data_IF_328545015694
#
_entry.id   IF_328545015694
#
_cell.length_a   1.000
_cell.length_b   1.000
_cell.length_c   1.000
_cell.angle_alpha   90.00
_cell.angle_beta   90.00
_cell.angle_gamma   90.00
#
_symmetry.space_group_name_H-M   'P 1'
#
loop_
_entity.id
_entity.type
_entity.pdbx_description
1 polymer ?
#
# COMPACT_ATOMS: atom_id res chain seq x y z
N UNK A 1 23.31 -10.18 -4.83
CA UNK A 1 24.03 -9.53 -6.36
C UNK A 1 24.23 -7.93 -5.82
N UNK A 2 25.39 -7.53 -5.81
CA UNK A 2 25.46 -5.88 -5.73
C UNK A 2 24.34 -5.54 -6.61
N UNK A 3 23.37 -4.00 -6.06
CA UNK A 3 22.63 -3.14 -6.94
C UNK A 3 23.90 -2.86 -7.59
N UNK A 4 23.43 -3.32 -9.07
CA UNK A 4 23.97 -2.57 -10.51
C UNK A 4 23.86 -0.97 -10.08
N UNK A 5 24.85 0.19 -10.07
CA UNK A 5 25.07 1.49 -10.05
C UNK A 5 24.04 1.97 -11.10
N UNK A 6 22.91 2.53 -10.93
CA UNK A 6 22.43 3.04 -11.57
C UNK A 6 22.41 4.44 -11.81
N UNK A 7 22.84 4.96 -13.71
CA UNK A 7 23.19 5.99 -14.63
C UNK A 7 22.80 7.51 -13.69
N UNK A 8 23.93 8.26 -13.18
CA UNK A 8 23.56 9.43 -12.29
C UNK A 8 22.44 10.33 -13.40
N UNK A 9 21.38 11.34 -12.58
CA UNK A 9 21.23 11.89 -13.29
C UNK A 9 21.59 13.10 -13.70
N UNK A 10 21.43 13.27 -14.64
CA UNK A 10 22.43 14.90 -15.37
C UNK A 10 22.19 16.01 -15.02
N UNK A 11 21.09 16.44 -13.77
CA UNK A 11 20.65 17.07 -13.28
C UNK A 11 21.08 17.14 -11.46
N UNK A 12 21.57 15.94 -11.28
CA UNK A 12 21.76 15.44 -9.70
C UNK A 12 21.96 15.86 -8.92
N UNK A 13 23.00 17.52 -9.46
CA UNK A 13 23.82 18.59 -8.44
C UNK A 13 22.68 19.81 -8.04
N UNK A 14 21.58 19.90 -8.98
CA UNK A 14 20.89 21.38 -9.32
C UNK A 14 19.56 21.30 -9.17
N UNK A 15 18.93 20.51 -9.19
CA UNK A 15 17.45 19.69 -9.14
C UNK A 15 17.24 19.87 -7.87
N UNK A 16 16.47 20.79 -6.83
CA UNK A 16 15.60 20.57 -5.70
C UNK A 16 14.73 20.12 -5.55
N UNK A 17 14.53 19.00 -4.38
CA UNK A 17 13.39 17.42 -5.01
C UNK A 17 12.88 17.53 -3.08
N UNK A 18 11.37 18.73 -3.03
CA UNK A 18 10.43 18.22 -1.76
C UNK A 18 9.66 17.48 -2.02
N UNK A 19 9.47 16.34 -0.56
CA UNK A 19 8.90 15.60 -0.85
C UNK A 19 7.92 15.84 0.58
N UNK A 20 6.51 15.54 0.80
CA UNK A 20 5.87 15.97 1.96
C UNK A 20 5.61 14.54 2.12
N UNK A 21 5.61 14.42 3.22
CA UNK A 21 4.81 12.66 3.87
C UNK A 21 6.22 11.79 4.06
N UNK A 22 6.67 11.24 4.89
CA UNK A 22 7.47 10.06 5.62
C UNK A 22 6.90 8.85 5.45
N UNK A 23 5.25 8.58 4.92
CA UNK A 23 4.61 7.38 4.47
C UNK A 23 5.60 6.81 3.88
N UNK A 24 4.93 5.28 3.67
CA UNK A 24 5.93 4.46 2.26
C UNK A 24 6.33 5.08 0.90
N UNK A 25 5.22 5.98 0.58
CA UNK A 25 5.36 6.12 -1.23
C UNK A 25 6.43 7.42 -1.04
N UNK A 26 6.58 8.49 0.16
CA UNK A 26 7.21 9.46 0.27
C UNK A 26 8.81 8.70 0.52
N UNK A 27 8.76 7.83 1.26
CA UNK A 27 10.21 7.37 1.45
C UNK A 27 10.61 6.77 0.09
N UNK A 28 9.66 6.02 -0.50
CA UNK A 28 9.76 5.17 -1.63
C UNK A 28 10.14 6.30 -2.71
N UNK A 29 9.82 7.22 -3.02
CA UNK A 29 10.05 8.12 -3.98
C UNK A 29 11.29 9.04 -3.40
N UNK A 30 11.53 9.03 -1.98
CA UNK A 30 13.30 9.31 -1.72
C UNK A 30 14.04 8.72 -2.37
N UNK A 31 14.13 7.24 -1.69
CA UNK A 31 15.21 6.33 -1.97
C UNK A 31 14.71 6.53 -4.00
N UNK A 32 13.72 6.42 -4.77
CA UNK A 32 13.68 6.32 -6.12
C UNK A 32 14.70 7.31 -6.57
N UNK A 33 14.73 8.62 -5.46
CA UNK A 33 15.62 9.60 -6.02
C UNK A 33 17.06 10.01 -5.72
N UNK A 34 16.99 9.28 -4.67
CA UNK A 34 18.64 9.26 -4.36
C UNK A 34 19.33 8.05 -4.73
N UNK A 35 18.49 7.16 -4.84
CA UNK A 35 19.18 6.27 -6.26
C UNK A 35 19.97 6.72 -7.32
N UNK A 36 19.18 7.90 -7.88
CA UNK A 36 19.68 7.98 -9.48
C UNK A 36 20.66 9.22 -9.12
N UNK A 37 21.52 9.33 -7.95
CA UNK A 37 22.11 10.66 -7.40
C UNK A 37 21.51 11.95 -7.31
N UNK A 38 20.24 12.00 -7.48
CA UNK A 38 19.76 13.82 -6.72
C UNK A 38 20.43 13.72 -5.38
N UNK A 39 20.87 15.04 -5.09
CA UNK A 39 21.61 15.66 -3.74
C UNK A 39 21.00 16.56 -3.27
N UNK A 40 20.12 16.75 -3.76
CA UNK A 40 19.17 18.29 -2.58
C UNK A 40 17.69 17.49 -2.94
N UNK A 41 17.61 16.27 -1.93
CA UNK A 41 16.09 15.39 -1.51
C UNK A 41 15.71 15.59 -0.45
N UNK A 42 14.92 16.49 0.22
CA UNK A 42 13.76 17.08 1.47
C UNK A 42 12.85 16.22 1.67
N UNK A 43 12.85 15.07 2.86
CA UNK A 43 11.42 14.96 3.06
C UNK A 43 10.83 15.67 4.32
N UNK A 44 9.73 16.08 4.01
CA UNK A 44 9.00 16.66 5.05
C UNK A 44 7.87 15.79 6.09
N UNK A 45 7.92 15.66 7.14
CA UNK A 45 6.93 14.77 8.24
C UNK A 45 6.30 15.66 8.79
N UNK A 46 5.15 15.68 8.84
CA UNK A 46 4.18 16.64 10.09
C UNK A 46 4.36 16.13 11.58
N UNK A 47 4.86 14.86 11.89
CA UNK A 47 4.91 14.10 13.05
C UNK A 47 5.99 14.26 13.66
N UNK A 48 6.32 14.90 15.18
CA UNK A 48 7.58 14.95 15.94
C UNK A 48 8.44 14.32 15.42
N UNK A 49 7.95 12.60 15.30
CA UNK A 49 8.98 11.43 15.41
C UNK A 49 8.48 10.44 14.47
N UNK A 50 9.31 9.94 13.86
CA UNK A 50 8.96 8.67 13.31
C UNK A 50 8.56 7.32 13.92
N UNK A 51 7.09 7.16 14.02
CA UNK A 51 7.09 6.13 14.84
C UNK A 51 6.58 4.43 14.34
N UNK A 52 6.80 3.79 14.90
CA UNK A 52 5.93 2.30 14.37
C UNK A 52 4.94 2.39 14.71
N UNK A 53 4.18 2.79 13.39
CA UNK A 53 2.65 2.24 12.89
C UNK A 53 2.64 1.20 12.39
N UNK A 54 2.09 -0.03 12.64
CA UNK A 54 1.29 -0.99 11.47
C UNK A 54 1.09 -2.47 12.29
N UNK A 55 0.46 -2.82 11.33
CA UNK A 55 -0.09 -4.24 11.00
C UNK A 55 0.97 -4.88 10.30
N UNK A 56 0.71 -6.36 9.75
CA UNK A 56 1.16 -6.90 8.56
C UNK A 56 0.63 -6.25 6.98
N UNK A 57 1.71 -5.98 6.38
CA UNK A 57 1.16 -5.76 5.19
C UNK A 57 1.89 -7.08 3.60
N UNK A 58 1.56 -6.90 3.12
CA UNK A 58 1.85 -7.64 1.74
C UNK A 58 2.77 -7.23 0.84
N UNK A 59 3.46 -7.82 0.54
CA UNK A 59 4.44 -7.16 -0.22
C UNK A 59 5.06 -7.95 -1.97
N UNK A 60 4.11 -7.90 -3.06
CA UNK A 60 3.64 -8.42 -3.99
C UNK A 60 4.52 -8.34 -4.80
N UNK A 61 5.06 -9.36 -5.55
CA UNK A 61 6.16 -9.47 -6.98
C UNK A 61 6.54 -8.35 -7.63
N UNK A 62 5.40 -7.03 -7.84
CA UNK A 62 5.54 -6.13 -8.26
C UNK A 62 6.37 -5.02 -7.73
N UNK A 63 5.99 -5.02 -6.62
CA UNK A 63 6.77 -4.63 -5.31
C UNK A 63 8.13 -5.02 -5.01
N UNK A 64 8.42 -6.24 -4.94
CA UNK A 64 9.71 -6.66 -4.65
C UNK A 64 10.48 -6.51 -5.79
N UNK A 65 9.88 -6.14 -7.08
CA UNK A 65 10.99 -5.61 -7.95
C UNK A 65 11.01 -4.44 -7.76
N UNK A 66 10.37 -3.31 -7.18
CA UNK A 66 10.81 -1.47 -6.94
C UNK A 66 12.23 -1.92 -5.69
N UNK A 67 11.48 -2.78 -4.38
CA UNK A 67 12.41 -2.97 -3.21
C UNK A 67 13.64 -3.38 -3.76
N UNK A 68 13.70 -3.90 -4.53
CA UNK A 68 14.83 -4.63 -4.83
C UNK A 68 15.84 -3.61 -6.13
N UNK A 69 15.16 -2.79 -6.85
CA UNK A 69 16.04 -1.89 -7.28
C UNK A 69 16.61 -0.84 -6.23
N UNK A 70 15.58 -0.78 -5.46
CA UNK A 70 16.35 0.54 -4.20
C UNK A 70 16.90 -0.68 -3.40
N UNK A 71 17.59 -1.56 -3.79
CA UNK A 71 18.48 -1.97 -2.94
C UNK A 71 18.14 -2.41 -1.03
N UNK A 72 16.45 -2.06 -0.72
CA UNK A 72 15.77 -2.50 -0.01
C UNK A 72 15.43 -4.13 0.50
N UNK A 73 14.86 -4.90 -0.68
CA UNK A 73 14.21 -6.28 -0.30
C UNK A 73 14.96 -7.03 0.71
N UNK A 74 16.60 -7.54 0.39
CA UNK A 74 17.42 -7.94 1.26
C UNK A 74 17.28 -7.47 2.47
N UNK A 75 17.08 -6.00 3.03
CA UNK A 75 16.82 -5.96 4.13
C UNK A 75 15.58 -6.21 4.82
N UNK A 76 14.72 -6.79 4.08
CA UNK A 76 13.56 -7.14 4.72
C UNK A 76 13.57 -8.33 5.03
N UNK A 77 13.80 -9.21 3.61
CA UNK A 77 14.29 -10.74 3.65
C UNK A 77 14.18 -11.87 4.76
N UNK A 78 15.02 -11.06 5.88
CA UNK A 78 15.33 -11.72 7.26
C UNK A 78 14.19 -11.82 8.13
N UNK A 79 13.00 -10.53 8.11
CA UNK A 79 12.34 -10.49 8.75
C UNK A 79 11.16 -10.70 8.07
N UNK A 80 10.88 -11.35 6.91
CA UNK A 80 9.44 -11.50 6.04
C UNK A 80 9.44 -13.01 6.23
N UNK A 81 8.12 -12.98 6.04
CA UNK A 81 7.30 -14.38 5.53
C UNK A 81 7.29 -14.75 4.00
N UNK A 82 7.77 -15.76 3.54
CA UNK A 82 7.83 -15.64 1.86
C UNK A 82 6.05 -16.69 2.23
N UNK A 83 5.53 -15.99 1.12
CA UNK A 83 4.21 -16.56 1.15
C UNK A 83 4.47 -17.78 0.05
N UNK A 84 4.15 -19.40 0.78
CA UNK A 84 3.55 -20.33 -0.62
C UNK A 84 2.53 -20.40 -0.87
N UNK A 85 1.07 -19.58 -0.50
CA UNK A 85 -0.04 -19.45 -1.31
C UNK A 85 -0.91 -18.67 -0.41
N UNK A 86 -1.88 -18.80 -1.03
CA UNK A 86 -3.15 -18.20 -0.46
C UNK A 86 -4.44 -19.09 -0.45
N UNK A 87 -5.16 -19.00 0.55
CA UNK A 87 -6.75 -20.08 0.98
C UNK A 87 -7.44 -18.84 0.73
N UNK A 88 -8.59 -19.05 0.18
CA UNK A 88 -10.07 -18.22 0.28
C UNK A 88 -10.97 -19.42 1.39
N UNK A 89 -11.76 -19.28 2.38
CA UNK A 89 -12.66 -20.00 3.16
C UNK A 89 -13.86 -19.76 3.75
N UNK A 90 -14.77 -20.22 3.78
CA UNK A 90 -15.98 -20.01 4.30
C UNK A 90 -16.21 -20.10 5.77
N UNK A 91 -16.63 -18.97 6.21
CA UNK A 91 -16.45 -18.09 7.33
C UNK A 91 -17.35 -19.30 8.55
N UNK A 92 -18.24 -20.00 8.06
CA UNK A 92 -19.12 -20.87 9.34
C UNK A 92 -18.31 -21.96 9.84
N UNK A 93 -17.87 -22.59 8.46
CA UNK A 93 -17.20 -23.98 8.62
C UNK A 93 -15.82 -24.02 8.30
N UNK A 94 -15.08 -22.83 8.05
CA UNK A 94 -13.77 -23.10 7.87
C UNK A 94 -13.71 -23.95 6.47
N UNK A 95 -14.90 -24.52 5.57
CA UNK A 95 -14.88 -25.46 4.04
C UNK A 95 -13.51 -24.17 3.10
N UNK A 96 -12.45 -24.95 3.03
CA UNK A 96 -12.11 -24.23 2.10
C UNK A 96 -12.75 -23.73 0.15
N UNK A 97 -13.19 -22.95 0.32
CA UNK A 97 -13.63 -22.48 -1.17
C UNK A 97 -12.65 -22.37 -2.57
N UNK A 98 -11.29 -21.71 -1.76
CA UNK A 98 -10.04 -22.01 -3.02
C UNK A 98 -8.37 -21.81 -2.24
N UNK A 99 -8.03 -22.26 -3.09
CA UNK A 99 -6.37 -22.63 -3.46
C UNK A 99 -5.57 -21.77 -3.99
N UNK A 100 -4.70 -20.99 -4.11
CA UNK A 100 -4.14 -20.69 -5.24
C UNK A 100 -2.50 -20.80 -4.66
N UNK A 101 -1.77 -21.41 -5.29
CA UNK A 101 -0.07 -21.84 -4.89
C UNK A 101 0.60 -20.47 -5.31
N UNK A 102 1.80 -20.12 -4.73
CA UNK A 102 2.37 -18.97 -5.10
C UNK A 102 3.92 -19.66 -5.37
N UNK A 103 4.22 -20.94 -5.99
CA UNK A 103 5.20 -21.86 -6.59
C UNK A 103 5.79 -21.00 -7.47
N UNK A 104 5.02 -20.55 -8.18
CA UNK A 104 4.92 -20.05 -9.56
C UNK A 104 5.30 -18.86 -10.01
N UNK A 105 4.86 -17.57 -8.89
CA UNK A 105 4.88 -16.38 -8.87
C UNK A 105 6.77 -15.97 -9.06
N UNK A 106 7.54 -16.33 -8.49
CA UNK A 106 9.43 -15.91 -9.00
C UNK A 106 9.71 -16.92 -10.19
N UNK A 107 9.49 -17.96 -10.74
CA UNK A 107 9.04 -18.09 -12.20
C UNK A 107 8.71 -17.52 -13.13
N UNK A 108 7.36 -17.37 -13.00
CA UNK A 108 6.88 -16.85 -13.83
C UNK A 108 6.45 -14.66 -14.32
N UNK A 109 6.93 -14.29 -12.48
CA UNK A 109 7.54 -12.93 -12.62
C UNK A 109 8.84 -12.09 -11.89
N UNK A 110 9.49 -13.00 -11.71
CA UNK A 110 10.73 -13.02 -11.32
C UNK A 110 11.28 -12.58 -9.88
N UNK A 111 9.67 -12.51 -9.28
CA UNK A 111 10.05 -12.51 -7.49
C UNK A 111 8.86 -12.79 -7.11
N UNK A 112 9.06 -13.37 -5.39
CA UNK A 112 8.57 -14.16 -4.93
C UNK A 112 6.85 -12.85 -4.22
N UNK A 113 5.98 -13.56 -3.55
CA UNK A 113 5.52 -12.70 -2.47
C UNK A 113 5.55 -13.24 -1.32
N UNK A 114 5.86 -11.78 -0.64
CA UNK A 114 6.36 -11.57 1.23
C UNK A 114 5.10 -11.15 1.77
N UNK A 115 4.99 -11.43 3.33
CA UNK A 115 4.31 -10.56 3.84
C UNK A 115 5.50 -10.42 4.97
N UNK A 116 5.43 -8.92 5.70
CA UNK A 116 6.33 -8.18 6.66
C UNK A 116 5.46 -7.33 7.74
N UNK A 117 6.25 -7.11 8.93
CA UNK A 117 5.24 -5.85 9.42
C UNK A 117 5.82 -4.46 8.67
N UNK A 118 4.73 -3.68 8.73
CA UNK A 118 4.51 -2.47 8.10
C UNK A 118 5.41 -1.85 8.45
N UNK A 119 5.78 -1.72 9.85
CA UNK A 119 7.03 -0.76 10.18
C UNK A 119 8.68 -1.25 10.19
N UNK A 120 8.82 -2.22 10.19
CA UNK A 120 9.96 -3.31 9.50
C UNK A 120 10.46 -2.45 7.67
N UNK A 121 8.98 -2.48 6.88
CA UNK A 121 9.45 -1.68 5.72
C UNK A 121 9.39 -0.53 5.65
N UNK A 122 8.49 0.30 6.41
CA UNK A 122 8.80 1.64 6.40
C UNK A 122 10.45 1.91 7.28
N UNK A 123 10.57 1.27 8.22
CA UNK A 123 12.09 1.86 8.53
C UNK A 123 12.89 1.06 7.76
N UNK A 124 13.66 0.19 6.28
CA UNK A 124 13.88 -0.67 5.81
C UNK A 124 14.11 0.87 4.57
N UNK A 125 13.11 1.49 4.50
CA UNK A 125 12.62 2.58 3.44
C UNK A 125 13.48 3.94 3.82
N UNK A 126 13.31 3.82 5.16
CA UNK A 126 13.96 5.10 5.81
C UNK A 126 15.22 4.97 5.90
N UNK A 127 15.40 4.15 6.20
CA UNK A 127 17.27 4.14 6.58
C UNK A 127 18.18 3.90 5.22
N UNK A 128 17.51 3.67 4.28
CA UNK A 128 18.31 3.28 2.86
C UNK A 128 17.73 5.02 2.25
N UNK A 129 17.00 5.54 2.69
CA UNK A 129 16.94 7.09 2.34
C UNK A 129 18.03 7.97 2.29
N UNK A 130 17.90 7.91 3.94
CA UNK A 130 18.91 8.37 4.67
C UNK A 130 20.31 8.39 4.13
N UNK A 131 20.65 6.88 4.12
CA UNK A 131 21.99 6.43 3.69
C UNK A 131 22.67 6.47 2.25
N UNK A 132 21.71 6.74 1.71
CA UNK A 132 21.80 7.69 0.25
C UNK A 132 22.02 9.28 0.03
N UNK A 133 21.48 9.79 1.42
CA UNK A 133 21.91 10.57 1.30
C UNK A 133 20.65 11.85 1.30
N UNK A 134 19.49 11.33 1.36
CA UNK A 134 18.04 12.22 1.57
C UNK A 134 18.44 12.85 2.93
N UNK A 135 17.44 14.19 3.10
CA UNK A 135 16.96 14.49 4.31
C UNK A 135 15.84 14.38 4.85
N UNK A 136 15.59 14.41 6.08
CA UNK A 136 14.49 14.01 6.43
C UNK A 136 14.20 14.88 7.25
N UNK A 137 13.08 15.79 7.28
CA UNK A 137 12.81 16.63 8.92
C UNK A 137 11.06 16.27 9.20
N UNK A 138 11.44 16.23 10.42
CA UNK A 138 10.31 15.59 10.85
C UNK A 138 9.43 16.74 12.16
N UNK A 139 8.54 16.92 12.44
CA UNK A 139 7.38 18.28 12.91
C UNK A 139 7.79 19.10 11.94
N UNK A 140 7.73 18.91 10.88
CA UNK A 140 8.02 19.93 9.88
C UNK A 140 6.00 19.69 8.73
N UNK A 141 5.08 20.41 9.77
CA UNK A 141 3.77 20.73 9.36
C UNK A 141 3.98 21.30 8.26
N UNK A 142 3.38 20.64 6.73
CA UNK A 142 2.87 22.14 5.95
C UNK A 142 1.85 22.66 6.17
N UNK A 143 2.08 24.22 5.78
CA UNK A 143 0.86 25.37 6.24
C UNK A 143 0.63 25.31 4.44
N UNK A 144 1.22 25.69 3.85
CA UNK A 144 1.14 25.77 2.32
C UNK A 144 2.09 25.52 1.21
N UNK A 145 1.82 25.47 -0.14
CA UNK A 145 2.37 25.48 -0.96
C UNK A 145 2.36 26.38 -2.25
N UNK A 146 2.75 27.01 -2.59
CA UNK A 146 2.85 27.82 -3.97
C UNK A 146 3.33 26.84 -4.67
N UNK A 147 2.34 26.71 -5.99
CA UNK A 147 2.30 25.74 -7.26
C UNK A 147 3.10 25.96 -8.07
N UNK A 148 3.20 27.52 -8.45
CA UNK A 148 4.13 28.02 -9.59
C UNK A 148 5.48 27.48 -9.48
N UNK A 149 5.44 28.73 -8.18
CA UNK A 149 7.16 28.66 -7.66
C UNK A 149 7.71 27.63 -7.14
N UNK A 150 6.41 26.78 -6.87
CA UNK A 150 7.29 25.53 -5.72
C UNK A 150 7.93 25.75 -4.79
N UNK A 151 7.22 26.54 -4.12
CA UNK A 151 7.95 26.77 -2.17
C UNK A 151 6.64 26.14 -1.36
N UNK A 152 7.13 25.32 -0.23
CA UNK A 152 6.37 25.18 0.46
C UNK A 152 6.36 25.81 2.00
N UNK A 153 5.32 26.19 2.78
CA UNK A 153 5.62 26.81 3.70
C UNK A 153 5.38 25.67 5.19
N UNK A 154 6.72 25.48 5.60
CA UNK A 154 6.53 24.81 7.10
C UNK A 154 6.21 25.88 8.25
N UNK A 155 4.63 25.11 8.66
CA UNK A 155 4.88 25.90 10.22
C UNK A 155 6.03 26.66 11.18
N UNK A 156 5.91 27.93 11.50
CA UNK A 156 6.93 28.39 12.07
C UNK A 156 8.35 28.81 11.01
N UNK A 157 8.15 28.25 10.54
CA UNK A 157 9.60 28.36 9.49
C UNK A 157 9.52 29.40 8.10
N UNK A 158 10.60 29.71 7.73
CA UNK A 158 10.89 30.56 6.26
C UNK A 158 10.25 29.21 5.26
N UNK A 159 9.93 29.92 3.87
CA UNK A 159 9.56 29.44 2.90
C UNK A 159 10.54 28.81 2.38
N UNK A 160 10.13 27.48 1.55
CA UNK A 160 11.42 26.67 1.13
C UNK A 160 11.04 26.23 -0.01
N UNK A 161 11.80 26.66 -1.20
CA UNK A 161 11.54 26.53 -2.52
C UNK A 161 12.33 25.25 -3.08
N UNK A 162 11.71 24.62 -3.98
CA UNK A 162 11.78 23.35 -4.74
C UNK A 162 11.82 23.47 -6.37
N UNK A 163 12.37 22.53 -7.01
CA UNK A 163 12.24 22.77 -8.46
C UNK A 163 11.09 21.72 -8.78
N UNK A 164 10.77 20.60 -7.59
CA UNK A 164 9.66 19.74 -7.86
C UNK A 164 9.21 19.87 -6.13
N UNK A 165 8.14 19.92 -6.02
CA UNK A 165 7.10 19.06 -4.80
C UNK A 165 6.42 17.98 -5.13
N UNK A 166 6.78 16.95 -4.38
CA UNK A 166 6.25 15.34 -4.38
C UNK A 166 4.88 15.06 -3.00
N UNK A 167 3.92 15.56 -3.33
CA UNK A 167 2.51 15.68 -2.52
C UNK A 167 2.59 13.37 -1.90
N UNK A 168 3.37 13.57 -1.04
CA UNK A 168 3.09 12.05 -0.52
C UNK A 168 2.32 11.86 0.81
N UNK A 169 1.24 13.06 1.46
CA UNK A 169 0.71 13.64 2.37
C UNK A 169 -0.16 12.26 2.70
N UNK A 170 -0.33 11.23 1.41
CA UNK A 170 -1.47 10.38 2.39
C UNK A 170 -3.37 10.93 1.72
N UNK A 171 -3.81 9.81 2.15
CA UNK A 171 -5.56 9.61 2.19
C UNK A 171 -6.12 11.58 2.66
N UNK A 172 -5.76 11.54 3.35
CA UNK A 172 -5.83 13.09 4.18
C UNK A 172 -5.23 14.13 3.76
N UNK A 173 -4.59 14.56 2.42
CA UNK A 173 -3.98 15.31 1.62
C UNK A 173 -4.05 16.52 1.42
N UNK A 174 -3.95 17.38 2.32
CA UNK A 174 -3.68 19.04 2.01
C UNK A 174 -3.58 19.30 0.97
N UNK A 175 -2.31 19.22 0.51
CA UNK A 175 -1.71 19.41 -0.99
C UNK A 175 -2.68 18.69 -1.94
N UNK A 176 -3.32 17.92 -2.29
CA UNK A 176 -4.36 17.65 -3.38
C UNK A 176 -5.46 18.39 -3.06
N UNK A 177 -5.70 18.65 -1.76
CA UNK A 177 -7.26 19.12 -1.83
C UNK A 177 -7.19 21.20 -2.00
N UNK A 178 -6.29 21.05 -1.77
CA UNK A 178 -5.51 22.75 -2.58
C UNK A 178 -5.44 22.78 -4.14
N UNK A 179 -4.89 21.64 -4.61
CA UNK A 179 -4.58 21.58 -6.07
C UNK A 179 -5.99 21.45 -6.51
N UNK A 180 -6.88 20.55 -5.78
CA UNK A 180 -8.42 20.51 -6.45
C UNK A 180 -9.56 22.16 -6.54
N UNK A 181 -9.47 22.70 -5.24
CA UNK A 181 -9.68 23.77 -4.84
C UNK A 181 -9.44 24.82 -5.99
N UNK A 182 -8.08 24.67 -6.60
CA UNK A 182 -6.87 25.90 -7.73
C UNK A 182 -8.10 25.20 -9.30
N UNK A 183 -8.37 24.21 -8.89
CA UNK A 183 -9.09 23.77 -10.55
C UNK A 183 -10.90 23.89 -10.52
N UNK A 184 -11.30 24.12 -9.36
CA UNK A 184 -12.66 24.84 -9.15
C UNK A 184 -12.86 23.27 -9.06
N UNK A 185 -12.70 21.99 -8.30
CA UNK A 185 -13.10 21.00 -8.30
C UNK A 185 -13.24 20.65 -6.95
N UNK A 186 -14.37 19.81 -6.33
CA UNK A 186 -14.30 19.78 -4.91
C UNK A 186 -13.58 18.01 -4.55
N UNK A 187 -12.78 18.10 -3.66
CA UNK A 187 -11.77 17.67 -2.78
C UNK A 187 -12.59 16.67 -1.75
N UNK A 188 -13.49 15.61 -2.06
CA UNK A 188 -14.14 15.02 -1.01
C UNK A 188 -13.66 13.09 -1.10
N UNK A 189 -13.51 12.76 0.39
CA UNK A 189 -13.64 11.67 0.74
C UNK A 189 -14.60 10.94 0.87
N UNK A 190 -15.08 9.64 0.04
CA UNK A 190 -16.09 8.89 0.08
C UNK A 190 -16.13 8.22 0.94
N UNK A 191 -17.08 8.08 2.42
CA UNK A 191 -16.88 6.34 3.17
C UNK A 191 -17.18 5.54 2.25
N UNK A 192 -16.84 4.32 2.34
CA UNK A 192 -16.77 3.38 1.84
C UNK A 192 -18.35 2.21 2.47
N UNK A 193 -18.49 2.71 3.89
CA UNK A 193 -19.56 2.26 4.43
C UNK A 193 -18.35 0.66 5.44
N UNK A 194 -17.41 0.42 5.18
CA UNK A 194 -16.16 -0.46 5.66
C UNK A 194 -15.72 0.08 6.81
N UNK A 195 -15.23 -0.66 7.66
CA UNK A 195 -14.03 -0.30 8.29
C UNK A 195 -13.43 -1.50 8.67
N UNK A 196 -12.26 -1.40 9.86
CA UNK A 196 -11.01 -2.56 10.21
C UNK A 196 -10.70 -2.83 10.89
N UNK A 197 -10.84 -3.88 12.00
CA UNK A 197 -10.41 -4.08 13.00
C UNK A 197 -8.69 -4.63 12.46
N UNK A 198 -8.01 -4.43 13.28
CA UNK A 198 -5.91 -4.89 13.14
C UNK A 198 -6.12 -5.50 14.52
N UNK A 199 -5.50 -6.56 14.51
CA UNK A 199 -4.99 -7.54 15.85
C UNK A 199 -3.50 -8.19 14.97
N UNK A 200 -2.11 -8.47 16.06
CA UNK A 200 -1.53 -8.81 15.96
C UNK A 200 -1.18 -9.88 17.25
N UNK A 201 -1.03 -10.92 16.76
CA UNK A 201 -0.91 -12.08 18.10
C UNK A 201 0.61 -12.38 17.89
N UNK A 202 0.70 -12.42 19.40
CA UNK A 202 2.74 -12.95 19.54
C UNK A 202 2.43 -14.38 19.31
N UNK A 203 3.62 -15.37 18.75
CA UNK A 203 3.43 -16.89 18.68
C UNK A 203 3.19 -17.46 20.20
N UNK A 204 4.14 -16.87 21.25
CA UNK A 204 3.70 -17.53 22.59
C UNK A 204 2.40 -17.36 22.88
N UNK A 205 1.48 -16.67 22.26
CA UNK A 205 0.06 -16.55 22.60
C UNK A 205 -0.59 -18.08 21.54
N UNK A 206 0.01 -18.53 20.58
CA UNK A 206 -0.94 -19.13 19.79
C UNK A 206 -0.44 -21.10 19.70
N UNK A 207 1.20 -20.95 20.45
CA UNK A 207 1.74 -22.17 20.24
C UNK A 207 1.01 -23.60 20.98
N UNK A 208 0.28 -22.94 22.33
CA UNK A 208 -0.17 -23.69 23.57
C UNK A 208 -1.32 -24.37 22.39
N UNK A 209 -2.31 -24.25 21.34
CA UNK A 209 -3.17 -24.97 20.69
C UNK A 209 -2.79 -24.87 19.30
N UNK A 210 -2.95 -26.57 18.99
CA UNK A 210 -2.30 -26.83 17.97
C UNK A 210 -2.95 -26.46 16.20
N UNK A 211 -4.07 -26.21 16.64
CA UNK A 211 -4.65 -25.70 15.28
C UNK A 211 -4.28 -23.93 14.96
N UNK A 212 -3.85 -23.25 16.48
CA UNK A 212 -3.45 -21.94 16.40
C UNK A 212 -2.07 -22.35 15.56
N UNK A 213 -1.33 -23.34 16.68
CA UNK A 213 0.48 -23.55 16.21
C UNK A 213 0.01 -23.74 14.26
N UNK A 214 -0.76 -23.91 13.88
CA UNK A 214 -0.86 -24.35 12.26
C UNK A 214 -1.08 -23.20 11.33
N UNK A 215 -2.21 -22.44 12.01
CA UNK A 215 -1.94 -21.20 11.32
C UNK A 215 -0.54 -20.16 11.20
N UNK A 216 -0.08 -20.25 12.42
CA UNK A 216 1.32 -19.06 12.60
C UNK A 216 2.50 -19.86 11.50
N UNK A 217 2.49 -21.18 11.60
CA UNK A 217 3.79 -22.02 10.96
C UNK A 217 3.58 -22.45 9.64
N UNK A 218 2.51 -22.18 9.06
CA UNK A 218 2.32 -22.32 7.83
C UNK A 218 2.15 -20.67 6.87
N UNK A 219 2.99 -20.80 5.70
CA UNK A 219 3.53 -19.63 5.49
C UNK A 219 2.40 -19.15 4.39
N UNK A 220 0.68 -19.54 4.55
CA UNK A 220 -0.67 -19.64 3.79
C UNK A 220 -1.11 -17.40 3.93
N UNK A 221 -1.32 -16.97 3.51
CA UNK A 221 -2.67 -15.77 4.00
C UNK A 221 -3.62 -16.64 3.52
N UNK A 222 -4.69 -16.63 4.78
CA UNK A 222 -5.82 -17.13 4.85
C UNK A 222 -7.24 -15.71 4.64
N UNK A 223 -8.01 -15.95 4.22
CA UNK A 223 -9.32 -15.20 4.08
C UNK A 223 -10.37 -15.98 4.20
N UNK A 224 -10.80 -15.58 4.99
CA UNK A 224 -12.54 -16.11 5.22
C UNK A 224 -13.11 -15.18 5.02
N UNK A 225 -14.18 -15.93 4.16
CA UNK A 225 -15.68 -14.42 4.08
C UNK A 225 -16.89 -14.80 4.05
N UNK A 226 -17.63 -14.17 4.65
CA UNK A 226 -18.99 -14.52 5.28
C UNK A 226 -19.89 -13.28 4.99
N UNK A 227 -20.75 -13.09 5.24
CA UNK A 227 -22.20 -12.00 5.41
C UNK A 227 -21.72 -10.85 5.89
N UNK A 228 -21.31 -9.72 4.96
CA UNK A 228 -20.71 -8.01 4.91
C UNK A 228 -19.73 -8.05 5.48
N UNK A 229 -18.79 -8.77 5.77
CA UNK A 229 -17.35 -9.13 6.27
C UNK A 229 -16.51 -9.91 5.55
N UNK A 230 -15.07 -9.87 5.56
CA UNK A 230 -14.27 -10.50 5.63
C UNK A 230 -12.78 -10.54 6.72
N UNK A 231 -12.05 -11.64 6.78
CA UNK A 231 -11.11 -11.59 7.85
C UNK A 231 -9.96 -12.16 6.82
N UNK A 232 -8.73 -11.23 7.02
CA UNK A 232 -7.24 -12.09 6.27
C UNK A 232 -6.55 -12.06 7.34
N UNK A 233 -6.15 -13.18 7.30
CA UNK A 233 -4.76 -13.39 8.61
C UNK A 233 -3.87 -14.01 7.55
N UNK A 234 -2.27 -14.06 8.28
CA UNK A 234 -0.96 -14.59 7.64
C UNK A 234 -0.04 -14.41 8.72
N UNK A 235 1.29 -15.20 8.93
CA UNK A 235 2.23 -15.10 9.89
C UNK A 235 2.98 -13.73 9.29
N UNK A 236 3.93 -13.22 10.01
CA UNK A 236 4.68 -11.86 9.76
C UNK A 236 6.12 -12.11 10.72
N UNK A 237 7.29 -11.55 10.72
CA UNK A 237 8.15 -11.33 11.79
C UNK A 237 8.59 -12.90 12.06
N UNK A 238 9.23 -13.30 10.66
CA UNK A 238 9.55 -14.87 10.59
C UNK A 238 8.87 -15.77 10.96
N UNK A 239 7.77 -15.48 11.40
CA UNK A 239 6.35 -16.49 12.29
C UNK A 239 6.43 -15.91 13.25
N UNK A 240 7.24 -14.93 14.13
CA UNK A 240 7.12 -14.84 15.47
C UNK A 240 5.96 -14.23 15.93
N UNK A 241 5.09 -13.70 15.23
CA UNK A 241 3.81 -12.85 15.17
C UNK A 241 2.54 -13.56 13.91
N UNK A 242 1.48 -13.27 13.99
CA UNK A 242 0.64 -13.69 13.40
C UNK A 242 -0.59 -12.24 13.01
N UNK A 243 -0.80 -11.61 11.98
CA UNK A 243 -1.70 -10.63 11.48
C UNK A 243 -2.73 -10.85 11.34
N UNK A 244 -3.86 -10.38 11.82
CA UNK A 244 -5.32 -10.70 11.62
C UNK A 244 -6.24 -9.25 11.29
N UNK A 245 -6.55 -9.04 9.90
CA UNK A 245 -7.19 -7.85 9.24
C UNK A 245 -8.85 -8.44 9.25
N UNK A 246 -10.09 -7.61 9.91
CA UNK A 246 -10.93 -8.08 9.87
C UNK A 246 -11.58 -6.53 8.49
N UNK A 247 -12.29 -7.03 7.51
CA UNK A 247 -12.63 -5.57 7.25
C UNK A 247 -14.29 -6.00 7.56
N UNK A 248 -15.26 -5.54 7.10
CA UNK A 248 -16.96 -5.31 7.72
C UNK A 248 -17.36 -4.44 7.27
N UNK A 249 -18.73 -4.50 7.09
CA UNK A 249 -19.47 -3.12 6.81
C UNK A 249 -19.69 -2.15 8.01
N UNK A 250 -19.55 -1.11 8.62
CA UNK A 250 -20.13 -0.31 9.73
C UNK A 250 -20.59 0.80 9.03
N UNK A 251 -21.68 1.12 9.97
CA UNK A 251 -22.90 1.71 9.88
C UNK A 251 -22.93 3.21 10.43
N UNK A 252 -21.24 3.41 11.73
CA UNK A 252 -21.18 4.28 12.73
C UNK A 252 -19.81 4.66 12.41
N UNK A 253 -19.15 4.32 12.10
CA UNK A 253 -17.21 4.77 11.46
C UNK A 253 -17.48 5.25 10.53
N UNK A 254 -16.68 6.53 10.77
CA UNK A 254 -16.75 7.23 9.22
C UNK A 254 -17.72 8.40 9.01
N UNK A 255 -18.77 8.57 9.69
CA UNK A 255 -19.86 9.75 10.23
C UNK A 255 -19.22 10.84 10.17
N UNK A 256 -18.26 10.91 11.21
CA UNK A 256 -17.46 11.83 11.82
C UNK A 256 -15.98 12.23 10.93
N UNK A 257 -15.31 13.15 11.75
CA UNK A 257 -14.34 13.65 10.87
C UNK A 257 -13.11 12.47 11.72
N UNK A 258 -13.60 11.71 12.83
CA UNK A 258 -12.81 10.75 13.31
C UNK A 258 -12.89 9.38 12.48
N UNK A 259 -11.81 9.25 12.08
CA UNK A 259 -11.46 7.87 10.61
C UNK A 259 -11.51 6.66 11.76
N UNK A 260 -10.78 7.11 12.92
CA UNK A 260 -10.33 5.83 14.12
C UNK A 260 -11.33 5.83 15.47
N UNK A 261 -11.65 4.93 15.85
CA UNK A 261 -12.27 5.08 17.59
C UNK A 261 -11.97 3.92 17.95
N UNK A 262 -11.67 4.12 19.19
CA UNK A 262 -11.36 3.11 20.19
C UNK A 262 -12.33 2.17 19.93
N UNK A 263 -12.03 0.79 19.38
CA UNK A 263 -13.04 -0.05 19.72
C UNK A 263 -13.16 -1.52 20.89
N UNK A 264 -13.94 -1.95 21.44
CA UNK A 264 -14.19 -2.85 22.20
C UNK A 264 -13.78 -4.39 21.90
N UNK A 265 -13.25 -4.93 22.16
CA UNK A 265 -13.09 -6.31 22.46
C UNK A 265 -14.65 -7.26 21.93
N UNK A 266 -15.08 -7.12 22.76
CA UNK A 266 -16.51 -7.53 23.13
C UNK A 266 -17.59 -6.97 21.95
N UNK A 267 -17.62 -5.80 21.29
CA UNK A 267 -18.08 -5.34 20.04
C UNK A 267 -17.67 -6.32 19.25
N UNK A 268 -16.16 -5.90 18.41
CA UNK A 268 -15.45 -6.99 17.73
C UNK A 268 -16.06 -8.63 17.79
N UNK A 269 -15.83 -9.16 18.91
CA UNK A 269 -16.28 -10.45 19.30
C UNK A 269 -17.55 -10.84 18.63
N UNK A 270 -18.59 -9.94 18.97
CA UNK A 270 -19.88 -10.26 18.92
C UNK A 270 -20.36 -10.05 17.54
N UNK A 271 -19.43 -9.13 16.49
CA UNK A 271 -19.91 -8.88 15.15
C UNK A 271 -19.37 -10.03 14.63
N UNK A 272 -18.13 -10.93 14.87
CA UNK A 272 -17.82 -12.15 13.62
C UNK A 272 -18.61 -13.39 14.96
N UNK A 273 -19.42 -12.86 16.12
CA UNK A 273 -19.85 -14.39 16.60
C UNK A 273 -20.75 -15.39 15.31
N UNK A 274 -20.68 -16.98 15.55
CA UNK A 274 -20.83 -18.07 14.65
C UNK A 274 -19.50 -17.80 13.31
N UNK A 275 -18.53 -17.53 13.42
CA UNK A 275 -17.98 -17.83 12.61
C UNK A 275 -17.36 -19.06 13.06
N UNK A 276 -16.20 -19.55 12.08
CA UNK A 276 -15.57 -20.94 12.66
C UNK A 276 -14.72 -21.23 14.05
N UNK A 277 -14.44 -21.75 14.61
CA UNK A 277 -14.05 -22.15 15.79
C UNK A 277 -12.53 -21.45 15.81
N UNK A 278 -11.54 -21.88 15.06
CA UNK A 278 -10.50 -21.66 14.98
C UNK A 278 -10.37 -20.51 15.08
N UNK A 279 -10.94 -19.66 14.46
CA UNK A 279 -10.78 -18.08 14.02
C UNK A 279 -11.09 -17.33 15.21
N UNK A 280 -12.57 -17.72 15.85
CA UNK A 280 -12.60 -17.23 17.29
C UNK A 280 -11.68 -17.48 17.88
N UNK A 281 -11.35 -18.29 18.52
CA UNK A 281 -9.89 -18.92 19.16
C UNK A 281 -8.75 -17.37 19.02
N UNK A 282 -9.03 -17.34 17.79
CA UNK A 282 -8.26 -16.00 17.71
C UNK A 282 -8.37 -14.34 17.95
N UNK A 283 -9.44 -14.32 17.56
CA UNK A 283 -9.98 -13.29 18.05
C UNK A 283 -10.32 -12.65 19.47
N UNK A 284 -10.31 -14.00 20.30
CA UNK A 284 -10.21 -14.71 21.61
C UNK A 284 -8.85 -13.82 22.38
N UNK A 285 -7.73 -14.05 21.76
CA UNK A 285 -6.69 -13.59 22.41
C UNK A 285 -5.91 -12.16 21.90
N UNK A 286 -7.00 -11.70 21.43
CA UNK A 286 -7.08 -10.29 20.85
C UNK A 286 -6.42 -9.42 22.11
N UNK A 287 -5.68 -8.67 22.54
CA UNK A 287 -5.79 -7.80 23.67
C UNK A 287 -7.38 -6.58 24.23
N UNK A 288 -7.17 -6.68 25.04
CA UNK A 288 -8.24 -5.64 25.76
C UNK A 288 -7.70 -4.23 25.84
N UNK A 289 -8.43 -3.36 24.64
CA UNK A 289 -8.00 -1.86 25.07
C UNK A 289 -7.21 -1.11 24.30
N UNK A 290 -6.60 -2.27 22.86
CA UNK A 290 -6.06 -1.81 22.47
C UNK A 290 -6.15 -1.88 21.09
N UNK A 291 -7.72 -2.24 20.74
CA UNK A 291 -8.51 -2.27 19.14
C UNK A 291 -8.60 -1.26 19.17
N UNK A 292 -8.50 -0.39 17.26
CA UNK A 292 -8.97 0.40 17.16
C UNK A 292 -9.19 0.10 15.87
N UNK A 293 -10.72 0.48 15.38
CA UNK A 293 -11.30 0.31 14.16
C UNK A 293 -11.58 1.69 13.33
N UNK A 294 -10.73 1.48 12.05
CA UNK A 294 -10.63 1.88 11.21
C UNK A 294 -11.55 2.07 10.03
N UNK A 295 -11.86 3.45 10.12
CA UNK A 295 -12.80 3.32 8.93
C UNK A 295 -12.20 3.56 7.46
N UNK A 296 -12.61 2.66 6.04
CA UNK A 296 -12.41 2.57 4.80
C UNK A 296 -12.93 3.71 4.30
N UNK A 297 -11.62 4.64 3.67
CA UNK A 297 -12.40 5.75 2.65
C UNK A 297 -11.65 5.67 1.44
N UNK A 298 -12.18 6.09 0.15
CA UNK A 298 -12.16 6.15 -0.73
C UNK A 298 -11.93 7.80 -1.65
N UNK A 299 -10.94 8.02 -2.41
CA UNK A 299 -11.46 9.32 -3.02
C UNK A 299 -12.16 8.60 -5.04
N UNK A 300 -12.74 9.68 -4.99
CA UNK A 300 -12.85 9.33 -6.83
C UNK A 300 -11.37 9.74 -7.86
N UNK A 301 -11.58 8.64 -8.61
CA UNK A 301 -10.06 8.87 -9.59
C UNK A 301 -10.13 10.80 -9.78
N UNK A 302 -9.20 10.91 -9.79
CA UNK A 302 -8.60 13.12 -10.01
C UNK A 302 -8.37 13.02 -11.54
N UNK A 303 -8.92 14.26 -12.24
CA UNK A 303 -8.86 14.50 -13.13
C UNK A 303 -7.67 14.69 -13.87
N UNK A 304 -6.41 14.99 -12.87
CA UNK A 304 -4.77 15.00 -12.76
C UNK A 304 -4.24 14.94 -11.96
N UNK A 305 -2.96 14.65 -11.69
CA UNK A 305 -1.91 14.35 -10.60
C UNK A 305 -0.85 15.02 -10.64
N UNK A 306 -1.01 16.68 -11.30
CA UNK A 306 -0.07 17.62 -11.83
C UNK A 306 -0.34 18.95 -11.28
N UNK A 307 -0.17 19.96 -10.92
CA UNK A 307 -0.13 21.33 -11.05
C UNK A 307 1.38 21.95 -10.98
N UNK A 308 1.56 22.58 -11.87
CA UNK A 308 2.89 23.52 -12.35
C UNK A 308 4.13 22.57 -11.61
N UNK A 309 4.71 22.96 -10.70
CA UNK A 309 5.75 22.27 -9.82
C UNK A 309 5.21 20.71 -9.07
N UNK A 310 4.03 20.86 -8.72
CA UNK A 310 3.40 20.06 -7.62
C UNK A 310 3.01 18.35 -8.28
N UNK A 311 3.41 17.59 -7.65
CA UNK A 311 2.85 16.25 -8.52
C UNK A 311 2.22 15.43 -7.10
N UNK A 312 1.35 14.90 -7.24
CA UNK A 312 0.36 13.80 -6.19
C UNK A 312 1.37 12.73 -6.46
N UNK A 313 1.33 11.71 -5.32
CA UNK A 313 1.70 10.08 -5.52
C UNK A 313 1.12 9.92 -4.17
N UNK A 314 0.97 7.95 -4.03
CA UNK A 314 0.73 7.05 -3.86
C UNK A 314 -1.00 7.51 -2.83
N UNK A 315 -1.56 7.27 -1.79
CA UNK A 315 -2.57 7.45 -1.32
C UNK A 315 -3.27 9.35 -1.30
N UNK A 316 -2.17 9.98 -2.11
CA UNK A 316 -2.70 11.12 -2.18
C UNK A 316 -3.21 11.53 -3.36
N UNK A 317 -2.59 10.58 -3.95
CA UNK A 317 -3.18 10.33 -5.57
C UNK A 317 -4.28 9.71 -5.73
N UNK A 318 -3.91 8.19 -5.29
CA UNK A 318 -4.84 6.74 -5.12
C UNK A 318 -5.21 6.03 -4.18
N UNK A 319 -5.81 6.55 -3.14
CA UNK A 319 -6.33 5.84 -2.50
C UNK A 319 -6.85 4.49 -2.45
N UNK A 320 -5.92 3.94 -2.00
CA UNK A 320 -7.01 2.39 -2.57
C UNK A 320 -7.51 1.39 -1.26
N UNK A 321 -8.65 0.31 -1.35
CA UNK A 321 -9.46 -0.16 -0.22
C UNK A 321 -7.87 -1.71 -0.36
N UNK A 322 -8.13 -2.12 1.06
CA UNK A 322 -6.72 -3.02 1.06
C UNK A 322 -7.09 -4.50 0.03
N UNK A 323 -7.90 -5.10 -0.40
CA UNK A 323 -8.32 -6.07 -0.82
C UNK A 323 -7.77 -7.02 -1.63
N UNK A 324 -7.11 -6.07 -2.59
CA UNK A 324 -6.08 -6.65 -3.28
C UNK A 324 -4.00 -6.53 -3.08
N UNK A 325 -4.27 -5.60 -1.67
CA UNK A 325 -2.82 -5.66 -1.46
C UNK A 325 -1.78 -4.91 -2.05
N UNK A 326 -2.30 -3.60 -2.70
CA UNK A 326 -1.87 -3.10 -3.65
C UNK A 326 -1.53 -1.54 -3.02
N UNK A 327 -1.96 -0.96 -2.36
CA UNK A 327 -1.32 0.36 -2.11
C UNK A 327 -0.09 1.01 -1.59
N UNK A 328 0.29 0.00 -1.35
CA UNK A 328 1.99 0.19 -0.74
C UNK A 328 2.51 0.19 -2.43
N UNK A 329 2.38 -0.86 -2.87
CA UNK A 329 3.38 -2.13 -4.08
C UNK A 329 2.79 -0.58 -5.42
N UNK A 330 1.64 0.18 -5.53
CA UNK A 330 1.54 1.33 -6.56
C UNK A 330 2.21 2.50 -6.05
N UNK A 331 2.22 3.47 -5.05
CA UNK A 331 3.38 4.00 -3.94
C UNK A 331 4.65 4.21 -4.40
N UNK A 332 4.76 2.83 -4.34
CA UNK A 332 6.42 2.17 -4.79
C UNK A 332 6.62 2.41 -6.07
N UNK A 333 5.77 1.88 -6.61
CA UNK A 333 5.52 1.54 -8.34
C UNK A 333 6.10 3.53 -8.63
N UNK A 334 5.25 4.12 -8.59
CA UNK A 334 5.19 5.81 -8.39
C UNK A 334 6.37 6.32 -8.22
N UNK A 335 6.84 6.13 -6.93
CA UNK A 335 8.74 6.62 -6.70
C UNK A 335 9.60 6.17 -7.51
N UNK A 336 9.50 5.06 -8.10
CA UNK A 336 10.44 4.44 -8.96
C UNK A 336 10.38 4.80 -10.26
N UNK A 337 9.13 5.29 -10.68
CA UNK A 337 8.96 6.02 -12.12
C UNK A 337 9.05 6.93 -11.95
N UNK A 338 8.56 7.74 -11.04
CA UNK A 338 8.97 9.32 -10.77
C UNK A 338 10.50 9.79 -10.81
N UNK A 339 11.24 9.19 -10.16
CA UNK A 339 12.63 8.82 -9.76
C UNK A 339 13.96 8.54 -11.55
N UNK A 340 13.07 7.79 -11.86
CA UNK A 340 13.76 7.26 -13.30
C UNK A 340 13.21 8.06 -14.42
N UNK A 341 11.75 8.64 -14.40
CA UNK A 341 12.03 10.19 -15.44
C UNK A 341 12.34 11.23 -15.23
N UNK A 342 12.48 12.04 -13.91
CA UNK A 342 13.45 12.67 -13.31
C UNK A 342 14.87 12.54 -14.16
N UNK A 343 15.20 11.70 -13.67
CA UNK A 343 16.79 11.13 -14.07
C UNK A 343 16.80 11.09 -15.38
N UNK A 344 16.42 11.55 -16.01
CA UNK A 344 16.37 11.64 -18.04
C UNK A 344 16.37 12.89 -17.79
N UNK A 345 16.22 13.70 -17.35
CA UNK A 345 15.90 15.30 -17.32
C UNK A 345 17.58 15.96 -17.62
N UNK A 346 18.11 16.67 -19.05
CA UNK A 346 19.17 16.98 -19.14
C UNK A 346 19.13 18.68 -18.38
N UNK A 347 17.72 19.09 -18.40
CA UNK A 347 17.69 20.46 -18.12
C UNK A 347 16.57 20.95 -17.24
N UNK A 348 16.29 21.98 -16.39
CA UNK A 348 15.02 22.05 -15.83
C UNK A 348 13.71 22.62 -16.52
N UNK A 349 14.35 22.89 -18.13
CA UNK A 349 12.75 22.91 -18.59
C UNK A 349 12.07 21.68 -19.13
N UNK A 350 12.98 20.64 -18.85
CA UNK A 350 12.26 18.89 -19.28
C UNK A 350 12.09 18.29 -17.97
N UNK A 351 11.49 18.90 -16.82
CA UNK A 351 10.86 18.33 -16.02
C UNK A 351 9.18 18.35 -15.63
N UNK A 352 8.64 19.50 -16.53
CA UNK A 352 7.06 19.44 -16.90
C UNK A 352 6.44 18.19 -17.35
N UNK A 353 7.84 17.92 -18.66
CA UNK A 353 7.28 16.93 -19.62
C UNK A 353 7.64 15.66 -19.03
N UNK A 354 8.82 15.39 -18.14
CA UNK A 354 8.94 14.26 -17.01
C UNK A 354 7.60 14.07 -16.15
N UNK A 355 6.87 15.14 -15.26
CA UNK A 355 6.10 14.98 -14.49
C UNK A 355 4.51 14.60 -15.21
N UNK A 356 4.70 15.08 -16.72
CA UNK A 356 3.21 14.49 -17.59
C UNK A 356 3.58 12.99 -18.00
N UNK A 357 5.03 12.95 -18.04
CA UNK A 357 4.66 11.00 -18.11
C UNK A 357 4.71 10.76 -17.33
N UNK A 358 5.21 10.28 -15.94
CA UNK A 358 4.88 10.35 -14.86
C UNK A 358 3.01 9.54 -14.80
N UNK A 359 2.36 11.05 -14.69
CA UNK A 359 1.16 10.33 -14.43
C UNK A 359 0.44 10.01 -16.28
N UNK A 360 0.84 9.85 -16.82
CA UNK A 360 0.21 8.96 -18.19
C UNK A 360 0.44 7.89 -18.04
N UNK A 361 1.61 7.30 -17.23
CA UNK A 361 2.36 5.71 -16.78
C UNK A 361 1.51 5.67 -15.82
N UNK A 362 1.32 6.15 -15.30
CA UNK A 362 0.44 5.87 -13.65
C UNK A 362 -0.45 5.73 -12.89
N UNK A 363 -1.10 6.69 -13.66
CA UNK A 363 -2.71 7.40 -13.63
C UNK A 363 -3.02 6.02 -13.65
N UNK A 364 -3.30 5.80 -15.06
CA UNK A 364 -4.85 4.73 -15.09
C UNK A 364 -4.02 3.30 -14.83
N UNK A 365 -2.83 2.83 -14.43
CA UNK A 365 -2.67 1.52 -13.74
C UNK A 365 -2.89 1.56 -12.08
N UNK A 366 -2.95 2.46 -11.71
CA UNK A 366 -3.50 3.02 -10.50
C UNK A 366 -4.65 2.89 -9.98
N UNK A 367 -5.58 3.78 -11.21
CA UNK A 367 -7.15 4.02 -11.70
C UNK A 367 -7.68 2.46 -11.59
N UNK A 368 -6.92 1.59 -12.52
CA UNK A 368 -7.29 0.51 -12.45
C UNK A 368 -6.81 -0.64 -10.87
N UNK A 369 -6.05 -0.16 -10.13
CA UNK A 369 -6.01 -0.94 -8.90
C UNK A 369 -6.69 -0.71 -8.04
N UNK A 370 -7.06 0.21 -7.93
CA UNK A 370 -8.12 1.29 -7.42
C UNK A 370 -9.35 0.73 -7.99
N UNK A 371 -9.79 0.38 -8.50
CA UNK A 371 -11.20 -0.62 -9.39
C UNK A 371 -11.50 -1.89 -9.03
N UNK A 372 -10.30 -2.58 -9.24
CA UNK A 372 -10.43 -4.07 -9.16
C UNK A 372 -10.05 -4.29 -7.31
N UNK A 373 -9.32 -3.38 -6.71
CA UNK A 373 -9.80 -3.64 -5.27
C UNK A 373 -11.23 -3.58 -4.32
N UNK A 374 -11.74 -2.35 -5.24
CA UNK A 374 -13.53 -2.21 -4.86
C UNK A 374 -14.54 -3.66 -5.55
N UNK A 375 -14.44 -3.83 -6.98
CA UNK A 375 -14.94 -5.07 -7.49
C UNK A 375 -14.98 -6.09 -6.27
N UNK A 376 -13.84 -6.92 -6.18
CA UNK A 376 -12.63 -7.49 -4.88
C UNK A 376 -13.56 -7.54 -3.59
N UNK A 377 -13.83 -6.45 -2.76
CA UNK A 377 -14.25 -6.15 -1.95
C UNK A 377 -16.06 -6.40 -1.67
N UNK A 378 -16.54 -5.82 -3.47
CA UNK A 378 -17.83 -6.27 -3.04
C UNK A 378 -18.38 -7.71 -3.52
N UNK A 379 -17.36 -8.67 -3.99
CA UNK A 379 -17.34 -10.10 -4.31
C UNK A 379 -17.35 -10.48 -3.09
N UNK A 380 -16.34 -10.13 -1.79
CA UNK A 380 -15.55 -10.90 -0.50
C UNK A 380 -17.37 -10.54 0.14
N UNK A 381 -18.23 -9.17 0.43
CA UNK A 381 -18.97 -9.23 1.45
C UNK A 381 -20.13 -9.43 1.13
N UNK A 382 -20.92 -10.60 -0.10
CA UNK A 382 -22.25 -11.00 -0.37
C UNK A 382 -22.68 -11.70 0.73
N UNK A 383 -24.01 -11.42 1.23
CA UNK A 383 -24.88 -11.63 2.24
C UNK A 383 -25.06 -12.92 2.03
N UNK A 384 -25.06 -13.78 3.04
CA UNK A 384 -25.82 -15.00 2.59
C UNK A 384 -26.69 -15.50 2.09
N UNK A 385 -27.04 -16.43 0.92
CA UNK A 385 -27.99 -16.83 -0.17
C UNK A 385 -27.72 -16.73 -1.47
N UNK A 386 -28.22 -16.59 -2.57
CA UNK A 386 -28.25 -17.73 -3.53
C UNK A 386 -27.13 -16.88 -4.20
N UNK A 387 -26.71 -15.98 -4.27
CA UNK A 387 -25.46 -14.95 -4.86
C UNK A 387 -24.16 -15.29 -4.46
N UNK A 388 -24.31 -15.36 -2.85
CA UNK A 388 -22.90 -15.89 -2.35
C UNK A 388 -22.63 -17.44 -2.69
N UNK A 389 -23.47 -18.31 -2.92
CA UNK A 389 -23.44 -19.38 -3.70
C UNK A 389 -23.02 -19.52 -4.76
N UNK A 390 -23.49 -19.00 -5.30
CA UNK A 390 -22.93 -18.49 -6.88
C UNK A 390 -21.51 -18.07 -6.86
N UNK A 391 -21.29 -16.94 -5.68
CA UNK A 391 -19.53 -16.99 -5.82
C UNK A 391 -18.82 -17.81 -4.97
N UNK A 392 -19.28 -18.38 -4.18
CA UNK A 392 -18.81 -19.99 -3.76
C UNK A 392 -18.07 -20.91 -4.84
N UNK A 393 -18.99 -21.11 -5.64
CA UNK A 393 -18.73 -22.17 -6.53
C UNK A 393 -17.90 -21.34 -7.54
N UNK A 394 -18.03 -20.58 -7.74
CA UNK A 394 -17.31 -19.71 -8.85
C UNK A 394 -15.70 -19.68 -8.18
N UNK A 395 -15.71 -19.22 -6.98
CA UNK A 395 -14.18 -19.57 -6.05
C UNK A 395 -13.61 -20.89 -6.57
N UNK A 396 -14.27 -21.66 -6.55
CA UNK A 396 -13.88 -23.58 -6.32
C UNK A 396 -13.66 -23.70 -7.80
N UNK A 397 -14.32 -23.36 -8.80
CA UNK A 397 -14.34 -22.97 -10.26
C UNK A 397 -12.76 -22.55 -10.21
N UNK A 398 -12.28 -21.58 -9.85
CA UNK A 398 -11.24 -20.38 -10.27
C UNK A 398 -9.81 -21.35 -9.98
N UNK A 399 -9.90 -22.32 -9.28
CA UNK A 399 -9.35 -23.32 -8.81
C UNK A 399 -8.81 -23.94 -10.23
N UNK A 400 -9.26 -24.66 -10.91
CA UNK A 400 -9.16 -25.27 -12.09
C UNK A 400 -8.99 -24.21 -12.87
N UNK A 401 -8.64 -23.20 -13.64
CA UNK A 401 -7.99 -22.34 -14.27
C UNK A 401 -9.21 -21.28 -14.41
N UNK A 402 -10.97 -21.04 -14.66
CA UNK A 402 -11.75 -20.17 -14.48
C UNK A 402 -11.32 -18.90 -13.60
N UNK A 403 -11.46 -17.59 -14.16
CA UNK A 403 -11.71 -16.40 -13.60
C UNK A 403 -12.25 -15.93 -12.39
N UNK A 404 -11.10 -15.64 -11.56
CA UNK A 404 -12.01 -15.46 -9.49
C UNK A 404 -12.37 -14.13 -9.19
N UNK A 405 -13.83 -14.40 -8.68
CA UNK A 405 -14.30 -13.14 -8.24
C UNK A 405 -13.45 -12.55 -6.60
N UNK A 406 -12.43 -13.13 -6.31
CA UNK A 406 -11.10 -12.58 -5.48
C UNK A 406 -9.65 -12.72 -6.42
N UNK A 407 -9.97 -10.91 -6.94
CA UNK A 407 -9.09 -10.40 -8.13
C UNK A 407 -7.62 -10.59 -7.55
N UNK A 408 -7.32 -10.64 -6.33
CA UNK A 408 -5.61 -10.74 -5.58
C UNK A 408 -5.99 -12.44 -5.96
N UNK A 409 -6.05 -13.49 -6.03
CA UNK A 409 -5.75 -14.73 -6.16
C UNK A 409 -6.25 -15.02 -8.26
N UNK A 410 -6.60 -14.18 -8.63
CA UNK A 410 -6.63 -14.32 -10.28
C UNK A 410 -5.88 -14.29 -10.94
N UNK A 411 -5.64 -15.04 -12.04
CA UNK A 411 -3.88 -15.28 -12.84
C UNK A 411 -4.20 -13.91 -13.84
N UNK A 412 -4.98 -13.72 -14.53
CA UNK A 412 -5.38 -12.15 -15.17
C UNK A 412 -4.72 -11.12 -14.57
N UNK A 413 -5.05 -10.72 -13.23
CA UNK A 413 -5.12 -9.63 -12.58
C UNK A 413 -3.79 -9.69 -12.00
N UNK A 414 -3.13 -10.94 -11.87
CA UNK A 414 -1.53 -11.38 -11.20
C UNK A 414 -1.02 -10.62 -12.49
N UNK A 415 -1.08 -11.67 -13.63
CA UNK A 415 -0.27 -11.23 -15.05
C UNK A 415 -0.25 -9.64 -15.03
N UNK A 416 -1.24 -8.82 -14.93
CA UNK A 416 -1.08 -7.57 -14.78
C UNK A 416 -0.73 -6.27 -13.79
N UNK A 417 -0.67 -7.12 -13.02
CA UNK A 417 -0.15 -6.27 -11.49
C UNK A 417 1.60 -6.51 -11.55
N UNK A 418 1.74 -8.06 -11.80
CA UNK A 418 3.18 -8.39 -11.25
C UNK A 418 4.10 -8.83 -13.01
N UNK A 419 3.32 -8.29 -13.77
CA UNK A 419 4.34 -8.67 -14.77
C UNK A 419 4.79 -7.46 -15.67
N UNK A 420 4.32 -6.51 -15.10
CA UNK A 420 4.71 -4.55 -15.40
C UNK A 420 5.77 -5.04 -14.92
N UNK A 421 7.19 -4.21 -15.25
CA UNK A 421 8.25 -3.70 -14.91
C UNK A 421 8.31 -2.20 -15.06
N UNK A 422 7.57 -1.38 -13.91
CA UNK A 422 7.03 -0.21 -14.11
C UNK A 422 8.80 0.55 -14.77
N UNK A 423 9.40 0.50 -14.01
CA UNK A 423 11.07 1.46 -14.56
C UNK A 423 11.53 1.02 -15.32
N UNK A 424 11.36 -0.60 -16.29
CA UNK A 424 11.59 -0.72 -17.65
C UNK A 424 11.04 0.46 -18.52
N UNK A 425 9.40 0.02 -18.04
CA UNK A 425 8.91 0.84 -19.21
C UNK A 425 8.85 2.26 -19.17
N UNK A 426 9.36 2.83 -18.15
CA UNK A 426 9.08 4.45 -18.02
C UNK A 426 10.76 5.06 -18.58
N UNK A 427 12.08 4.29 -18.34
CA UNK A 427 13.02 4.23 -19.04
C UNK A 427 12.66 4.10 -20.74
N UNK A 428 12.10 3.12 -21.24
CA UNK A 428 11.78 3.21 -22.68
C UNK A 428 10.80 4.03 -23.39
N UNK A 429 9.91 4.52 -22.48
CA UNK A 429 9.09 5.35 -22.95
C UNK A 429 9.40 6.95 -23.22
N UNK A 430 10.23 7.40 -22.00
CA UNK A 430 11.30 8.55 -22.00
C UNK A 430 12.05 8.84 -23.59
N UNK A 431 12.92 7.23 -23.92
CA UNK A 431 13.43 7.63 -25.20
C UNK A 431 12.72 7.47 -26.48
N UNK A 432 11.79 7.69 -26.09
CA UNK A 432 11.47 7.58 -27.61
C UNK A 432 10.92 9.23 -28.00
N UNK A 433 10.88 9.87 -27.44
CA UNK A 433 10.76 11.42 -27.42
C UNK A 433 11.38 12.09 -27.34
#
# INVERSE_FOLDING_TARGET
MAAALLPRAPLAHTLSLGIVGAGIGGLASAVGLVSRGFKHVTVYEAAPEIGEVGAGIQVAPNFCRVLSHFGVLDRLTPQAVRLGGASVRRYVNNEQLNSTSFANLEPDYGWPAFVVHRGDLHKALLDRALELGAQLKVGSQIEDVNFEDGKVKVKGQPEVQHDVIIAADGIKSAIRSKMMARRGEVDETIPTGEAAYRVILQRSQMESAPDLKQLIDNPTAIRWVGPNAHIVAYPIKAHAAFNIVSTHISNTVGLTEDWTARASKEVMLKRFDGWNETLMKCLHLAPEGELVEWALRIHLPLTGWIDHKVVLLGDAAHATLPHIAQGAAQAGEDGAVLGTLLAKCHRKEDVPHALKMYERLRKPRADWAVEMARVTGEALHIPDGEAQKARDEALKKASTGSQSPDRWGDKETQRKLYGLDVVKQADMEFSRL
#
